data_IF_733909523920
#
_entry.id   IF_733909523920
#
_cell.length_a   1.000
_cell.length_b   1.000
_cell.length_c   1.000
_cell.angle_alpha   90.00
_cell.angle_beta   90.00
_cell.angle_gamma   90.00
#
_symmetry.space_group_name_H-M   'P 1'
#
loop_
_entity.id
_entity.type
_entity.pdbx_description
1 polymer ?
#
# COMPACT_ATOMS: atom_id res chain seq x y z
N UNK A 1 12.66 26.97 38.86
CA UNK A 1 13.51 25.98 38.62
C UNK A 1 12.44 24.82 37.87
N UNK A 2 12.75 25.35 36.52
CA UNK A 2 11.91 24.49 35.47
C UNK A 2 12.55 23.17 35.08
N UNK A 3 12.06 21.84 35.40
CA UNK A 3 12.64 20.88 34.98
C UNK A 3 12.09 20.55 33.29
N UNK A 4 12.54 21.15 32.67
CA UNK A 4 12.47 20.76 31.35
C UNK A 4 12.89 19.21 30.87
N UNK A 5 11.30 18.52 30.89
CA UNK A 5 11.43 17.09 30.47
C UNK A 5 12.37 16.82 28.92
N UNK A 6 13.05 16.91 29.30
CA UNK A 6 13.81 16.48 27.87
C UNK A 6 13.73 15.36 27.71
N UNK A 7 12.17 15.05 26.52
CA UNK A 7 11.92 13.43 26.13
C UNK A 7 13.09 12.87 25.20
N UNK A 8 13.49 12.04 25.68
CA UNK A 8 14.85 10.71 24.64
C UNK A 8 14.29 10.36 23.79
N UNK A 9 14.08 10.54 22.67
CA UNK A 9 13.68 9.79 21.83
C UNK A 9 14.49 8.48 21.69
N UNK A 10 13.64 6.86 21.71
CA UNK A 10 14.37 5.97 21.77
C UNK A 10 15.22 6.12 20.58
N UNK A 11 15.67 5.82 20.64
CA UNK A 11 16.95 5.37 19.14
C UNK A 11 16.93 4.46 18.54
N UNK A 12 15.88 3.70 19.56
CA UNK A 12 16.29 2.06 18.99
C UNK A 12 14.95 2.07 17.86
N UNK A 13 15.65 1.13 16.58
CA UNK A 13 14.42 0.75 15.66
C UNK A 13 13.46 0.71 16.31
N UNK A 14 11.90 0.50 15.50
CA UNK A 14 10.52 -0.22 16.37
C UNK A 14 9.44 -0.55 15.04
N UNK A 15 8.99 -1.64 15.64
CA UNK A 15 8.15 -2.71 15.08
C UNK A 15 6.97 -2.13 15.36
N UNK A 16 5.95 -1.68 14.62
CA UNK A 16 4.73 -1.26 14.92
C UNK A 16 3.40 -2.51 14.13
N UNK A 17 2.96 -2.96 14.75
CA UNK A 17 1.99 -3.98 14.69
C UNK A 17 0.32 -3.52 15.21
N UNK A 18 -0.02 -3.45 13.42
CA UNK A 18 -2.06 -2.99 13.81
C UNK A 18 -2.69 -4.17 14.21
N UNK A 19 -3.19 -3.85 15.14
CA UNK A 19 -4.60 -4.50 15.66
C UNK A 19 -5.84 -4.63 14.84
N UNK A 20 -5.69 -3.70 14.31
CA UNK A 20 -6.94 -2.44 13.60
C UNK A 20 -7.37 -2.96 12.14
N UNK A 21 -8.43 -3.56 11.59
CA UNK A 21 -8.46 -3.49 10.17
C UNK A 21 -8.77 -2.52 9.33
N UNK A 22 -8.79 -1.15 9.68
CA UNK A 22 -9.68 -0.10 9.59
C UNK A 22 -8.39 0.66 8.42
N UNK A 23 -8.46 0.81 7.37
CA UNK A 23 -7.65 1.30 6.73
C UNK A 23 -7.20 2.87 6.78
N UNK A 24 -8.28 3.70 7.71
CA UNK A 24 -8.11 4.95 7.46
C UNK A 24 -7.49 4.98 8.73
N UNK A 25 -7.32 3.98 9.60
CA UNK A 25 -6.70 4.33 10.62
C UNK A 25 -4.95 3.88 10.72
N UNK A 26 -4.78 2.49 9.49
CA UNK A 26 -3.35 2.02 9.54
C UNK A 26 -2.64 3.85 8.52
N UNK A 27 -3.85 3.88 7.88
CA UNK A 27 -3.02 4.72 7.22
C UNK A 27 -2.47 6.38 7.34
N UNK A 28 -4.21 6.50 8.03
CA UNK A 28 -3.39 7.84 9.50
C UNK A 28 -1.92 7.26 10.20
N UNK A 29 -2.14 6.17 10.99
CA UNK A 29 -1.05 6.17 11.39
C UNK A 29 0.02 6.14 10.82
N UNK A 30 0.26 4.87 9.71
CA UNK A 30 1.36 5.41 8.69
C UNK A 30 1.72 6.80 8.72
N UNK A 31 1.48 7.27 8.57
CA UNK A 31 1.74 8.83 8.02
C UNK A 31 1.87 9.67 9.63
N UNK A 32 1.50 9.16 10.70
CA UNK A 32 1.84 9.53 12.02
C UNK A 32 3.83 9.81 12.15
N UNK A 33 3.92 8.43 12.17
CA UNK A 33 4.71 7.26 11.95
C UNK A 33 5.70 7.93 11.36
N UNK A 34 5.55 8.34 9.94
CA UNK A 34 6.10 9.21 8.97
C UNK A 34 6.96 10.52 9.30
N UNK A 35 5.76 11.19 10.18
CA UNK A 35 5.97 12.50 10.58
C UNK A 35 6.76 12.81 12.13
N UNK A 36 6.85 11.88 12.53
CA UNK A 36 7.47 11.85 14.43
C UNK A 36 8.22 11.20 14.54
N UNK A 37 8.65 9.95 13.86
CA UNK A 37 9.84 9.25 13.90
C UNK A 37 11.45 9.53 13.46
N UNK A 38 12.03 10.42 14.01
CA UNK A 38 13.40 10.69 13.75
C UNK A 38 14.05 9.81 12.26
N UNK A 39 14.28 10.58 11.45
CA UNK A 39 14.77 10.09 10.38
C UNK A 39 16.08 8.62 10.46
N UNK A 40 16.78 8.86 11.45
CA UNK A 40 17.75 8.02 11.72
C UNK A 40 17.22 7.22 12.20
N UNK A 41 16.24 6.80 12.97
CA UNK A 41 15.37 5.44 13.57
C UNK A 41 15.02 4.99 12.77
N UNK A 42 14.98 3.97 12.09
CA UNK A 42 13.86 2.81 11.46
C UNK A 42 13.26 2.28 12.24
N UNK A 43 11.98 2.23 11.21
CA UNK A 43 10.91 2.09 11.64
C UNK A 43 10.42 0.90 10.87
N UNK A 44 9.44 -0.23 11.15
CA UNK A 44 8.78 -1.04 10.48
C UNK A 44 7.22 -0.83 11.00
N UNK A 45 5.84 -1.10 9.66
CA UNK A 45 4.74 -0.82 10.12
C UNK A 45 3.90 -2.12 9.52
N UNK A 46 3.42 -3.30 10.50
CA UNK A 46 2.75 -3.94 9.53
C UNK A 46 1.23 -4.06 10.20
N UNK A 47 0.06 -4.19 8.72
CA UNK A 47 -1.04 -3.90 9.07
C UNK A 47 -1.58 -4.87 7.69
N UNK A 48 -3.10 -5.18 8.17
CA UNK A 48 -3.82 -6.08 7.38
C UNK A 48 -5.23 -5.07 7.58
N UNK A 49 -6.11 -4.89 6.57
CA UNK A 49 -7.52 -4.13 6.24
C UNK A 49 -8.46 -4.89 6.03
N UNK A 50 -9.78 -4.58 6.34
CA UNK A 50 -10.95 -5.09 5.58
C UNK A 50 -10.80 -4.53 4.20
N UNK A 51 -12.00 -5.70 3.45
CA UNK A 51 -11.91 -5.18 2.31
C UNK A 51 -12.11 -4.02 1.38
N UNK A 52 -10.85 -3.13 0.58
CA UNK A 52 -10.73 -2.04 -0.03
C UNK A 52 -10.12 -1.87 -0.96
N UNK A 53 -10.66 -0.62 -1.86
CA UNK A 53 -9.35 0.14 -2.42
C UNK A 53 -8.54 1.39 -2.29
N UNK A 54 -7.17 0.64 -2.53
CA UNK A 54 -6.69 2.28 -2.18
C UNK A 54 -5.69 2.71 -3.26
N UNK A 55 -6.36 4.11 -3.29
CA UNK A 55 -5.69 5.02 -4.63
C UNK A 55 -4.89 5.77 -4.46
N UNK A 56 -3.61 5.75 -4.98
CA UNK A 56 -2.58 6.61 -5.07
C UNK A 56 -3.09 8.44 -5.02
N UNK A 57 -2.03 9.03 -4.10
CA UNK A 57 -2.06 10.26 -3.88
C UNK A 57 -2.41 11.46 -4.94
N UNK A 58 -2.10 10.68 -6.44
CA UNK A 58 -2.14 11.36 -7.64
C UNK A 58 -2.84 10.54 -8.74
N UNK A 59 -3.57 9.76 -8.36
CA UNK A 59 -4.46 9.25 -8.97
C UNK A 59 -5.74 9.84 -9.45
N UNK A 60 -6.41 9.77 -10.49
CA UNK A 60 -8.13 9.93 -10.85
C UNK A 60 -8.89 8.84 -10.64
N UNK A 61 -9.62 8.77 -9.83
CA UNK A 61 -10.43 7.65 -8.90
C UNK A 61 -11.54 7.90 -10.26
N UNK A 62 -12.60 8.29 -11.20
CA UNK A 62 -13.04 8.15 -12.09
C UNK A 62 -12.66 7.25 -12.83
N UNK A 63 -11.31 7.16 -13.32
CA UNK A 63 -10.82 6.22 -14.26
C UNK A 63 -9.86 5.42 -13.77
N UNK A 64 -10.02 4.95 -12.35
CA UNK A 64 -8.96 3.66 -11.59
C UNK A 64 -10.15 2.85 -11.23
N UNK A 65 -11.17 2.90 -10.90
CA UNK A 65 -12.26 2.13 -10.39
C UNK A 65 -13.63 1.82 -11.58
N UNK A 66 -14.29 0.76 -11.02
CA UNK A 66 -15.31 0.77 -11.52
C UNK A 66 -16.48 1.18 -10.43
N UNK A 67 -17.15 2.21 -10.53
CA UNK A 67 -18.35 2.70 -9.32
C UNK A 67 -19.20 1.71 -9.21
N UNK A 68 -19.91 0.91 -10.14
CA UNK A 68 -20.98 -0.54 -10.20
C UNK A 68 -20.52 -1.60 -9.79
N UNK A 69 -19.26 -1.63 -9.81
CA UNK A 69 -18.23 -3.38 -9.40
C UNK A 69 -18.32 -2.21 -7.78
N UNK A 70 -17.89 -1.25 -7.28
CA UNK A 70 -17.76 -1.14 -5.83
C UNK A 70 -18.90 -0.86 -5.14
N UNK A 71 -20.21 -0.58 -5.43
CA UNK A 71 -21.30 -0.26 -5.26
C UNK A 71 -21.81 -1.65 -5.08
N UNK A 72 -21.83 -2.53 -5.79
CA UNK A 72 -22.34 -4.31 -6.19
C UNK A 72 -21.38 -4.89 -4.89
N UNK A 73 -20.16 -4.65 -4.07
CA UNK A 73 -19.36 -5.47 -3.36
C UNK A 73 -19.04 -4.38 -2.97
N UNK A 74 -20.19 -3.52 -2.02
CA UNK A 74 -19.86 -2.73 -0.46
C UNK A 74 -18.08 -2.32 -0.44
N UNK A 75 -17.59 -2.43 -1.55
CA UNK A 75 -16.15 -1.92 -1.07
C UNK A 75 -15.86 -0.19 -0.97
N UNK A 76 -15.50 0.14 -0.01
CA UNK A 76 -14.73 1.78 0.38
C UNK A 76 -13.50 1.81 -0.68
N UNK A 77 -13.36 2.80 -1.19
CA UNK A 77 -12.52 3.89 -1.33
C UNK A 77 -11.60 4.75 -0.65
N UNK A 78 -10.63 4.34 -0.88
CA UNK A 78 -9.51 5.05 -0.01
C UNK A 78 -8.32 5.60 -0.57
N UNK A 79 -8.02 6.83 -0.75
CA UNK A 79 -7.15 7.71 -1.27
C UNK A 79 -5.64 8.01 0.20
N UNK A 80 -4.54 6.76 -0.45
CA UNK A 80 -3.44 7.04 0.36
C UNK A 80 -2.58 8.05 0.23
N UNK A 81 -1.62 8.70 0.71
CA UNK A 81 -0.70 10.03 1.06
C UNK A 81 0.23 9.78 0.24
N UNK A 82 1.00 8.42 -0.23
CA UNK A 82 1.96 8.28 -1.31
C UNK A 82 1.42 8.06 -2.67
N UNK A 83 1.99 8.06 -4.01
CA UNK A 83 1.75 7.80 -5.17
C UNK A 83 1.78 6.83 -5.13
N UNK A 84 1.93 5.96 -6.90
CA UNK A 84 1.80 4.83 -7.23
C UNK A 84 0.20 4.38 -7.59
N UNK A 85 -0.06 3.52 -7.99
CA UNK A 85 -1.48 2.63 -8.81
C UNK A 85 -2.38 2.66 -7.58
N UNK A 86 -3.11 2.28 -8.20
CA UNK A 86 -4.54 1.52 -7.41
C UNK A 86 -4.15 0.23 -7.07
N UNK A 87 -4.76 0.11 -5.55
CA UNK A 87 -4.47 -1.32 -4.78
C UNK A 87 -6.00 -2.20 -4.48
N UNK A 88 -6.13 -3.24 -4.30
CA UNK A 88 -6.95 -3.58 -3.84
C UNK A 88 -6.64 -4.73 -2.27
N UNK A 89 -6.93 -4.31 -1.10
CA UNK A 89 -6.73 -4.94 -0.01
C UNK A 89 -7.88 -5.70 0.52
N UNK A 90 -7.51 -7.05 1.03
CA UNK A 90 -8.44 -7.53 1.64
C UNK A 90 -7.59 -8.28 3.10
N UNK A 91 -8.72 -9.16 4.30
CA UNK A 91 -7.91 -9.94 5.24
C UNK A 91 -6.56 -10.88 4.52
N UNK A 92 -6.79 -10.81 3.11
CA UNK A 92 -6.06 -12.15 3.14
C UNK A 92 -4.35 -11.46 2.12
N UNK A 93 -4.19 -10.23 2.36
CA UNK A 93 -2.96 -9.33 1.88
C UNK A 93 -2.65 -8.19 3.41
N UNK A 94 -1.46 -8.69 3.47
CA UNK A 94 0.03 -8.27 4.50
C UNK A 94 -0.39 -6.48 3.59
N UNK A 95 0.21 -5.70 4.30
CA UNK A 95 0.45 -4.45 4.14
C UNK A 95 1.74 -4.16 4.85
N UNK A 96 3.31 -3.78 4.30
CA UNK A 96 4.27 -3.58 5.27
C UNK A 96 4.47 -2.07 5.07
N UNK A 97 4.91 -0.89 5.81
CA UNK A 97 5.64 0.00 5.59
C UNK A 97 6.63 0.48 6.50
N UNK A 98 8.18 0.16 5.66
CA UNK A 98 9.45 0.44 6.44
C UNK A 98 9.51 2.24 6.21
N UNK A 99 10.29 2.96 7.28
CA UNK A 99 10.59 3.87 7.27
C UNK A 99 11.89 4.00 7.62
N UNK A 100 12.48 5.52 6.54
CA UNK A 100 14.21 5.42 7.07
C UNK A 100 14.65 7.10 6.57
N UNK A 101 15.59 7.24 7.20
CA UNK A 101 16.03 8.85 6.34
C UNK A 101 16.11 9.20 4.62
N UNK A 102 16.08 9.88 4.29
CA UNK A 102 15.60 9.97 2.55
C UNK A 102 17.54 9.50 2.04
N UNK A 103 18.44 9.81 3.18
CA UNK A 103 19.34 9.80 2.50
C UNK A 103 19.99 8.43 2.53
N UNK A 104 19.37 7.46 3.22
CA UNK A 104 19.76 5.87 3.21
C UNK A 104 18.54 5.39 2.20
N UNK A 105 17.71 5.76 1.87
CA UNK A 105 16.79 4.87 1.22
C UNK A 105 17.16 4.61 -0.31
N UNK A 106 17.13 3.48 0.02
CA UNK A 106 17.14 2.55 -1.22
C UNK A 106 15.79 2.13 -1.58
N UNK A 107 15.46 1.86 -3.13
CA UNK A 107 14.14 1.03 -3.10
C UNK A 107 14.28 -0.59 -2.90
N UNK A 108 15.20 -0.79 -3.20
CA UNK A 108 15.10 -2.18 -3.51
C UNK A 108 15.34 -2.55 -1.97
N UNK A 109 15.93 -2.08 -0.90
CA UNK A 109 16.34 -1.87 0.72
C UNK A 109 15.61 -3.31 0.83
N UNK A 110 14.31 -2.55 0.97
CA UNK A 110 12.98 -3.54 2.01
C UNK A 110 12.33 -4.52 1.13
N UNK A 111 12.51 -4.24 -0.21
CA UNK A 111 11.71 -6.01 -1.26
C UNK A 111 12.86 -6.37 -0.79
N UNK A 112 13.93 -6.60 -0.82
CA UNK A 112 15.34 -7.58 -0.92
C UNK A 112 14.97 -8.05 1.29
N UNK A 113 14.72 -7.19 2.30
CA UNK A 113 14.29 -7.70 3.16
C UNK A 113 12.80 -8.85 3.20
N UNK A 114 12.03 -7.72 2.45
CA UNK A 114 11.04 -9.37 2.42
C UNK A 114 11.35 -10.27 1.63
N UNK A 115 12.25 -10.38 0.89
CA UNK A 115 12.59 -11.41 -0.31
C UNK A 115 12.96 -12.65 0.79
N UNK A 116 14.03 -12.10 1.47
CA UNK A 116 14.94 -12.53 2.34
C UNK A 116 13.90 -13.73 3.73
N UNK A 117 13.04 -13.01 4.54
CA UNK A 117 12.14 -13.38 5.26
C UNK A 117 11.10 -14.36 4.51
N UNK A 118 10.60 -14.32 3.21
CA UNK A 118 10.06 -15.38 2.68
C UNK A 118 11.27 -16.55 2.52
N UNK A 119 12.74 -16.41 2.59
CA UNK A 119 13.54 -17.49 2.61
C UNK A 119 14.33 -17.99 3.44
N UNK A 120 13.77 -17.73 4.29
CA UNK A 120 14.81 -17.96 5.66
C UNK A 120 13.68 -18.35 6.70
N UNK A 121 13.71 -19.50 7.81
CA UNK A 121 12.76 -19.65 8.97
C UNK A 121 11.94 -18.61 9.51
N UNK A 122 10.87 -18.76 10.16
CA UNK A 122 9.90 -19.83 9.84
C UNK A 122 9.56 -20.68 8.45
N UNK A 123 9.31 -19.47 7.63
CA UNK A 123 8.53 -19.86 6.56
C UNK A 123 9.40 -20.70 5.27
N UNK A 124 10.57 -20.52 4.80
CA UNK A 124 11.39 -20.87 4.27
C UNK A 124 11.09 -21.42 2.84
N UNK A 125 10.52 -20.65 1.81
CA UNK A 125 10.58 -20.83 0.69
C UNK A 125 11.37 -21.61 -0.31
N UNK A 126 10.53 -22.98 -1.13
CA UNK A 126 11.76 -23.54 -1.92
C UNK A 126 12.20 -22.77 -3.20
N UNK A 127 13.63 -22.00 -3.62
CA UNK A 127 13.66 -21.88 -4.81
C UNK A 127 13.32 -23.18 -5.85
N UNK A 128 12.64 -22.05 -7.28
CA UNK A 128 12.03 -22.23 -8.36
C UNK A 128 12.85 -21.93 -9.38
N UNK A 129 12.87 -23.08 -10.31
CA UNK A 129 13.49 -23.25 -11.28
C UNK A 129 15.06 -22.32 -11.63
N UNK A 130 15.79 -23.04 -10.65
CA UNK A 130 17.07 -22.37 -10.17
C UNK A 130 17.06 -20.68 -9.46
N UNK A 131 16.05 -20.13 -9.26
CA UNK A 131 16.10 -18.73 -8.92
C UNK A 131 15.16 -18.65 -7.20
N UNK A 132 15.25 -17.53 -7.13
CA UNK A 132 14.60 -17.23 -5.41
C UNK A 132 13.04 -17.59 -5.76
N UNK A 133 12.54 -17.63 -4.72
CA UNK A 133 10.90 -18.29 -4.78
C UNK A 133 10.41 -17.18 -4.93
N UNK A 134 10.67 -16.02 -4.22
CA UNK A 134 9.93 -15.04 -4.72
C UNK A 134 11.10 -13.83 -4.80
N UNK A 135 10.67 -13.02 -5.42
CA UNK A 135 12.33 -11.92 -6.34
C UNK A 135 11.75 -10.59 -6.89
N UNK A 136 12.59 -9.60 -6.62
CA UNK A 136 12.55 -8.36 -7.20
C UNK A 136 12.33 -7.91 -8.65
N UNK A 137 11.25 -7.93 -8.96
CA UNK A 137 11.16 -7.06 -10.24
C UNK A 137 12.40 -5.73 -11.06
N UNK A 138 12.34 -5.35 -12.04
CA UNK A 138 13.02 -4.32 -12.03
C UNK A 138 12.49 -2.35 -12.13
N UNK A 139 11.07 -3.13 -11.51
CA UNK A 139 10.24 -2.04 -11.18
C UNK A 139 10.20 -2.29 -9.34
N UNK A 140 10.67 -2.41 -8.91
CA UNK A 140 11.04 -3.32 -7.38
C UNK A 140 9.74 -3.50 -6.97
N UNK A 141 9.13 -4.30 -7.66
CA UNK A 141 7.47 -5.25 -7.33
C UNK A 141 7.85 -6.51 -6.52
N UNK A 142 7.65 -7.11 -6.18
CA UNK A 142 8.17 -8.95 -5.76
C UNK A 142 6.93 -9.70 -6.13
N UNK A 143 7.56 -10.40 -7.03
CA UNK A 143 7.17 -11.58 -7.94
C UNK A 143 7.37 -13.12 -7.82
N UNK A 144 6.58 -13.98 -8.24
CA UNK A 144 6.56 -15.32 -8.65
C UNK A 144 6.67 -15.92 -9.72
N UNK A 145 7.29 -16.95 -10.20
CA UNK A 145 6.70 -17.56 -11.30
C UNK A 145 5.33 -18.44 -10.90
N UNK A 146 4.89 -18.29 -11.80
CA UNK A 146 3.38 -19.09 -12.18
C UNK A 146 3.17 -20.41 -11.51
N UNK A 147 2.27 -21.01 -10.72
CA UNK A 147 2.20 -22.37 -10.08
C UNK A 147 2.38 -23.42 -11.31
N UNK A 148 1.63 -23.11 -12.30
CA UNK A 148 1.34 -24.10 -13.80
C UNK A 148 3.08 -23.72 -14.67
N UNK A 149 3.53 -23.10 -14.12
CA UNK A 149 4.93 -22.63 -15.42
C UNK A 149 5.97 -24.42 -14.90
N UNK A 150 6.32 -24.28 -16.44
CA UNK A 150 7.10 -25.43 -16.42
C UNK A 150 8.84 -25.37 -16.35
N UNK A 151 8.80 -23.74 -16.63
CA UNK A 151 10.28 -23.23 -17.05
C UNK A 151 10.09 -21.78 -16.42
N UNK A 152 11.23 -21.04 -15.96
CA UNK A 152 11.04 -19.64 -16.05
C UNK A 152 11.12 -18.66 -17.35
N UNK A 153 10.25 -17.96 -17.52
CA UNK A 153 10.24 -17.12 -18.57
C UNK A 153 8.74 -15.76 -18.11
N UNK A 154 9.15 -14.58 -18.99
CA UNK A 154 8.36 -13.45 -18.44
C UNK A 154 7.38 -13.38 -18.75
N UNK A 155 6.65 -14.48 -19.43
CA UNK A 155 5.30 -14.23 -19.26
C UNK A 155 5.16 -15.83 -18.00
N UNK A 156 5.42 -16.12 -17.71
CA UNK A 156 5.49 -17.04 -16.03
C UNK A 156 5.33 -15.75 -14.97
N UNK A 157 5.82 -14.91 -15.27
CA UNK A 157 5.82 -14.10 -13.63
C UNK A 157 4.73 -13.53 -13.36
N UNK A 158 4.19 -13.21 -12.16
CA UNK A 158 2.92 -13.19 -11.13
C UNK A 158 3.37 -11.96 -9.93
N UNK A 159 3.07 -11.36 -10.05
CA UNK A 159 3.13 -10.04 -9.09
C UNK A 159 2.57 -10.78 -7.65
N UNK A 160 3.35 -10.83 -6.77
CA UNK A 160 2.88 -11.03 -5.27
C UNK A 160 2.72 -9.30 -4.44
N UNK A 161 3.36 -8.67 -4.82
CA UNK A 161 3.76 -7.40 -3.88
C UNK A 161 3.50 -6.14 -4.78
N UNK A 162 2.92 -4.92 -4.50
CA UNK A 162 2.65 -3.81 -5.44
C UNK A 162 3.72 -2.86 -4.34
N UNK A 163 4.51 -2.13 -4.98
CA UNK A 163 5.60 -1.03 -4.18
C UNK A 163 5.06 0.25 -4.60
N UNK A 164 5.04 0.94 -3.09
CA UNK A 164 5.37 2.68 -3.33
C UNK A 164 5.66 3.49 -2.33
N UNK A 165 5.76 4.61 -2.77
CA UNK A 165 7.33 5.37 -1.89
C UNK A 165 6.65 6.99 -1.50
N UNK A 166 6.94 7.30 -0.36
CA UNK A 166 7.25 8.84 -0.25
C UNK A 166 8.51 9.31 0.56
N UNK A 167 8.43 10.20 0.15
CA UNK A 167 10.10 11.14 0.37
C UNK A 167 10.05 12.65 0.53
N UNK A 168 9.73 12.86 2.08
CA UNK A 168 9.41 14.26 2.17
C UNK A 168 10.09 14.85 3.41
N UNK A 169 10.52 15.89 3.35
CA UNK A 169 11.22 16.34 5.06
C UNK A 169 12.32 15.71 5.63
N UNK A 170 13.44 14.85 4.66
CA UNK A 170 14.39 14.47 4.99
C UNK A 170 14.26 13.13 5.35
N UNK A 171 12.84 12.38 5.40
CA UNK A 171 12.42 11.13 5.55
C UNK A 171 11.79 10.12 4.19
N UNK A 172 11.82 9.20 4.55
CA UNK A 172 11.35 8.17 3.17
C UNK A 172 10.53 7.43 4.08
N UNK A 173 9.36 6.70 3.46
CA UNK A 173 8.80 4.98 3.28
C UNK A 173 8.51 4.40 2.17
N UNK A 174 8.90 3.40 2.23
CA UNK A 174 8.70 1.97 1.68
C UNK A 174 7.57 1.54 2.18
N UNK A 175 6.52 1.52 1.18
CA UNK A 175 5.28 0.66 1.60
C UNK A 175 4.62 -0.74 0.39
N UNK A 176 4.49 -1.28 0.94
CA UNK A 176 3.78 -2.32 -0.06
C UNK A 176 3.05 -3.61 0.69
N UNK A 177 2.41 -4.19 -0.66
CA UNK A 177 1.11 -4.83 -0.29
C UNK A 177 1.72 -6.61 -0.24
N UNK A 178 1.59 -7.32 0.00
CA UNK A 178 2.06 -9.00 0.08
C UNK A 178 0.46 -9.88 0.03
N UNK A 179 0.30 -10.47 -1.36
CA UNK A 179 -0.81 -11.13 -1.85
C UNK A 179 -0.59 -12.56 -0.90
N UNK A 180 -0.84 -12.50 -0.17
CA UNK A 180 -0.97 -14.05 0.78
C UNK A 180 -1.99 -14.73 0.11
N UNK A 181 -3.20 -14.81 0.71
CA UNK A 181 -4.69 -15.24 0.31
C UNK A 181 -5.62 -14.41 -0.03
N UNK A 182 -5.57 -13.47 -1.17
CA UNK A 182 -6.44 -12.10 -1.19
C UNK A 182 -7.21 -12.48 -2.11
N UNK A 183 -8.45 -12.51 -2.70
CA UNK A 183 -9.54 -12.45 -2.97
C UNK A 183 -9.33 -11.74 -4.85
N UNK A 184 -8.29 -12.60 -5.52
CA UNK A 184 -7.81 -11.84 -6.38
C UNK A 184 -9.02 -11.57 -7.44
N UNK A 185 -10.39 -11.90 -7.56
CA UNK A 185 -11.20 -11.96 -8.38
C UNK A 185 -12.13 -10.67 -8.55
N UNK A 186 -11.78 -9.93 -6.88
CA UNK A 186 -12.16 -8.81 -6.72
C UNK A 186 -11.34 -7.35 -7.19
N UNK A 187 -9.99 -7.69 -7.34
CA UNK A 187 -9.09 -6.80 -8.04
C UNK A 187 -9.75 -6.75 -9.37
N UNK A 188 -10.96 -7.30 -9.89
CA UNK A 188 -11.98 -6.56 -11.48
C UNK A 188 -12.19 -5.50 -11.47
N UNK A 189 -12.17 -5.01 -10.07
CA UNK A 189 -12.68 -3.75 -10.01
C UNK A 189 -11.35 -2.23 -10.35
N UNK A 190 -10.51 -3.20 -10.03
CA UNK A 190 -9.25 -1.87 -11.13
C UNK A 190 -9.27 -1.77 -12.49
N UNK A 191 -9.54 -2.85 -12.71
CA UNK A 191 -9.56 -3.64 -14.43
C UNK A 191 -9.91 -2.24 -15.43
N UNK A 192 -11.18 -1.75 -15.54
CA UNK A 192 -11.98 -1.07 -15.94
C UNK A 192 -11.27 0.63 -16.36
N UNK A 193 -9.87 0.59 -16.97
CA UNK A 193 -9.97 1.83 -18.01
C UNK A 193 -11.14 2.37 -18.69
N UNK A 194 -11.95 3.63 -18.30
CA UNK A 194 -13.05 4.30 -18.93
C UNK A 194 -11.89 5.21 -19.97
N UNK A 195 -12.30 5.16 -21.15
CA UNK A 195 -11.56 5.48 -22.18
C UNK A 195 -12.19 6.69 -22.34
N UNK A 196 -12.91 7.22 -22.29
CA UNK A 196 -13.88 8.53 -22.49
C UNK A 196 -13.19 9.90 -20.95
N UNK A 197 -12.20 9.22 -20.20
CA UNK A 197 -11.68 10.19 -18.84
C UNK A 197 -10.12 10.23 -20.06
N UNK A 198 -10.27 11.73 -20.38
CA UNK A 198 -8.75 12.21 -20.38
C UNK A 198 -8.49 12.92 -19.27
N UNK A 199 -7.46 12.44 -18.95
CA UNK A 199 -6.40 12.99 -17.58
C UNK A 199 -5.34 12.95 -17.78
N UNK A 200 -4.35 13.88 -16.79
CA UNK A 200 -2.95 13.71 -16.64
C UNK A 200 -2.55 13.04 -15.45
N UNK A 201 -3.53 12.41 -14.83
CA UNK A 201 -2.95 11.72 -13.78
C UNK A 201 -2.29 10.89 -13.67
N UNK A 202 -1.94 9.71 -12.99
CA UNK A 202 -1.22 8.95 -12.99
C UNK A 202 -1.94 7.27 -12.98
N UNK A 203 -1.68 6.84 -13.76
CA UNK A 203 -2.39 5.27 -13.98
C UNK A 203 -2.18 4.14 -13.50
N UNK A 204 -2.89 3.68 -12.96
CA UNK A 204 -2.15 2.34 -12.72
C UNK A 204 -1.43 1.57 -13.93
N UNK A 205 -0.36 0.53 -13.91
CA UNK A 205 -0.30 -0.35 -14.92
C UNK A 205 -0.73 -2.15 -14.25
N UNK A 206 -1.60 -2.49 -15.22
CA UNK A 206 -1.94 -3.66 -14.63
C UNK A 206 -0.89 -4.97 -14.73
N UNK A 207 -0.78 -5.82 -14.10
CA UNK A 207 0.46 -6.70 -14.10
C UNK A 207 -0.98 -8.38 -13.48
N UNK A 208 -0.23 -8.95 -14.02
CA UNK A 208 -0.55 -10.72 -13.53
C UNK A 208 -0.12 -10.80 -12.03
N UNK A 209 -1.26 -11.11 -11.34
CA UNK A 209 -1.06 -11.43 -10.02
C UNK A 209 -1.33 -13.13 -9.87
N UNK A 210 -0.05 -13.13 -8.31
CA UNK A 210 -0.99 -14.60 -7.64
C UNK A 210 -0.85 -14.61 -6.11
N UNK A 211 -1.29 -15.42 -5.73
CA UNK A 211 -1.20 -15.31 -4.21
C UNK A 211 -0.19 -16.38 -3.68
N UNK A 212 0.56 -16.06 -2.89
CA UNK A 212 1.70 -16.61 -2.49
C UNK A 212 1.23 -18.40 -1.93
N UNK A 213 0.18 -18.68 -1.37
CA UNK A 213 -0.53 -19.83 -0.99
C UNK A 213 -0.73 -20.69 -1.88
N UNK A 214 -1.20 -19.84 -3.17
CA UNK A 214 -1.69 -20.73 -4.24
C UNK A 214 -0.42 -21.10 -5.28
N UNK A 215 0.40 -20.38 -5.12
CA UNK A 215 1.85 -20.68 -5.47
C UNK A 215 2.91 -21.75 -4.76
N UNK A 216 2.46 -22.00 -3.06
CA UNK A 216 3.18 -22.44 -2.54
C UNK A 216 2.60 -23.51 -1.46
N UNK A 217 1.55 -24.00 -2.17
CA UNK A 217 0.57 -24.51 -1.44
C UNK A 217 0.94 -25.49 -0.06
N UNK A 218 2.31 -26.49 -0.52
CA UNK A 218 2.82 -27.15 0.89
C UNK A 218 3.51 -26.45 2.02
N UNK A 219 3.48 -24.97 1.76
CA UNK A 219 4.08 -23.81 2.74
C UNK A 219 2.95 -23.03 3.53
N UNK A 220 1.39 -22.83 2.97
CA UNK A 220 0.47 -22.26 3.37
C UNK A 220 0.44 -22.03 4.68
N UNK A 221 0.42 -22.81 6.03
CA UNK A 221 0.57 -22.96 7.09
C UNK A 221 1.70 -21.83 7.87
N UNK A 222 2.71 -21.89 6.94
CA UNK A 222 3.79 -21.23 7.19
C UNK A 222 3.79 -19.79 6.67
N UNK A 223 2.72 -19.87 5.82
CA UNK A 223 2.77 -18.27 5.42
C UNK A 223 1.50 -17.33 6.03
N UNK A 224 1.27 -17.85 7.04
CA UNK A 224 -0.18 -17.20 8.03
C UNK A 224 0.74 -16.45 9.32
N UNK A 225 0.51 -15.61 9.52
CA UNK A 225 0.50 -14.20 10.22
C UNK A 225 1.62 -14.63 11.16
N UNK A 226 1.37 -15.21 12.30
CA UNK A 226 2.64 -15.34 13.33
C UNK A 226 3.73 -15.83 12.77
N UNK A 227 3.86 -16.46 11.50
CA UNK A 227 5.37 -17.11 10.56
C UNK A 227 6.04 -16.35 9.98
N UNK A 228 4.49 -15.03 9.64
CA UNK A 228 5.35 -14.19 8.54
C UNK A 228 5.99 -12.51 9.62
N UNK A 229 5.04 -12.77 10.24
CA UNK A 229 5.65 -11.50 11.44
C UNK A 229 6.81 -12.01 11.86
N UNK A 230 7.44 -13.32 12.58
CA UNK A 230 8.42 -13.36 13.19
C UNK A 230 9.69 -13.33 12.18
N UNK A 231 9.34 -14.35 10.83
CA UNK A 231 10.19 -13.61 9.64
C UNK A 231 10.71 -12.03 9.37
N UNK A 232 9.81 -11.62 8.84
CA UNK A 232 9.94 -10.09 8.65
C UNK A 232 10.62 -9.01 9.85
N UNK A 233 10.11 -9.19 11.11
CA UNK A 233 11.07 -9.17 12.38
C UNK A 233 12.20 -9.51 12.16
N UNK A 234 13.33 -10.69 12.11
CA UNK A 234 14.13 -11.29 12.58
C UNK A 234 14.75 -10.38 11.48
N UNK A 235 14.64 -10.53 10.11
CA UNK A 235 15.04 -10.07 8.80
C UNK A 235 15.37 -8.29 9.15
N UNK A 236 14.46 -7.35 9.85
CA UNK A 236 14.61 -5.70 10.22
C UNK A 236 15.53 -6.02 11.36
N UNK A 237 15.52 -6.90 12.56
CA UNK A 237 16.82 -6.65 13.52
C UNK A 237 17.59 -7.04 12.96
N UNK A 238 17.82 -8.28 12.42
CA UNK A 238 19.30 -8.23 11.47
C UNK A 238 19.93 -7.17 10.73
N UNK A 239 18.89 -6.22 9.94
CA UNK A 239 19.24 -5.24 9.57
C UNK A 239 19.99 -3.81 10.10
N UNK A 240 18.53 -3.66 11.59
CA UNK A 240 18.60 -2.21 12.30
C UNK A 240 19.35 -2.81 13.47
N UNK A 241 19.23 -3.51 14.17
CA UNK A 241 19.41 -4.19 15.62
C UNK A 241 18.20 -4.52 15.97
N UNK A 242 18.34 -5.04 17.26
CA UNK A 242 17.34 -4.77 18.37
C UNK A 242 16.31 -4.20 18.16
N UNK A 243 14.75 -4.47 18.02
CA UNK A 243 14.21 -3.50 18.20
C UNK A 243 12.84 -3.46 19.22
N UNK A 244 12.40 -1.90 19.33
CA UNK A 244 11.10 -2.24 20.33
C UNK A 244 9.73 -2.63 19.83
N UNK A 245 8.65 -2.96 20.36
CA UNK A 245 7.62 -4.07 19.63
C UNK A 245 6.78 -2.66 20.33
N UNK A 246 5.45 -2.28 19.49
CA UNK A 246 4.57 -1.73 20.06
C UNK A 246 3.55 -1.63 18.73
N UNK A 247 2.31 -2.46 19.97
CA UNK A 247 0.97 -2.95 19.23
C UNK A 247 0.31 -1.22 19.20
N UNK A 248 -0.67 -1.81 18.44
CA UNK A 248 -1.55 -0.10 17.91
C UNK A 248 -2.58 -0.69 17.16
N UNK A 249 -3.74 0.26 17.98
CA UNK A 249 -5.25 0.10 17.42
C UNK A 249 -5.53 1.76 17.35
N UNK A 250 -7.54 1.41 16.97
CA UNK A 250 -7.76 3.08 16.88
C UNK A 250 -8.11 3.30 18.08
N UNK A 251 -7.71 2.99 19.13
CA UNK A 251 -7.26 3.97 20.56
C UNK A 251 -6.25 5.07 20.31
N UNK A 252 -5.25 4.67 19.41
CA UNK A 252 -3.97 5.77 19.31
C UNK A 252 -4.73 6.56 18.01
N UNK A 253 -5.55 6.58 18.22
CA UNK A 253 -5.99 8.40 16.96
C UNK A 253 -5.63 9.28 17.73
N UNK A 254 -5.83 9.23 18.98
CA UNK A 254 -5.64 10.85 19.95
C UNK A 254 -3.81 10.81 20.31
N UNK A 255 -3.35 9.81 19.65
CA UNK A 255 -2.03 9.92 20.09
C UNK A 255 -1.02 11.02 19.62
N UNK A 256 -0.12 11.58 20.66
CA UNK A 256 0.21 13.10 20.20
C UNK A 256 1.56 13.19 19.99
N UNK A 257 2.31 13.98 19.16
CA UNK A 257 4.11 13.93 19.05
C UNK A 257 4.28 15.17 18.24
N UNK A 258 5.69 15.66 18.23
CA UNK A 258 6.08 16.63 17.22
C UNK A 258 6.32 16.51 16.17
N UNK A 259 6.14 16.65 14.69
CA UNK A 259 6.84 16.55 13.40
C UNK A 259 7.97 17.44 13.44
N UNK A 260 8.17 18.17 14.44
CA UNK A 260 9.37 19.78 14.26
C UNK A 260 9.09 21.22 14.34
N UNK A 261 7.68 20.88 13.69
CA UNK A 261 7.16 21.94 13.63
C UNK A 261 5.93 22.46 14.38
N UNK A 262 4.75 21.42 14.58
CA UNK A 262 3.86 21.22 15.49
C UNK A 262 3.79 20.28 16.00
N UNK A 263 2.55 20.50 16.75
CA UNK A 263 2.06 19.00 17.52
C UNK A 263 0.85 18.05 16.24
N UNK A 264 0.98 16.80 16.05
CA UNK A 264 0.39 16.27 15.27
C UNK A 264 -0.12 14.92 15.79
N UNK A 265 -1.44 14.48 15.52
CA UNK A 265 -2.25 12.89 15.60
C UNK A 265 -2.61 12.25 14.68
N UNK A 266 -2.67 11.03 14.80
CA UNK A 266 -3.12 10.44 13.57
C UNK A 266 -4.78 10.87 13.09
N UNK A 267 -5.59 11.48 14.21
CA UNK A 267 -7.12 11.88 13.95
C UNK A 267 -6.98 12.56 12.88
N UNK A 268 -6.26 13.64 12.81
CA UNK A 268 -6.27 14.61 12.36
C UNK A 268 -6.03 13.96 10.76
N UNK A 269 -5.30 13.34 10.11
CA UNK A 269 -4.72 12.64 8.89
C UNK A 269 -6.13 11.58 8.67
N UNK A 270 -6.57 10.70 9.56
CA UNK A 270 -8.11 10.14 9.36
C UNK A 270 -9.07 10.78 9.03
N UNK A 271 -9.51 11.99 9.62
CA UNK A 271 -10.64 12.98 9.26
C UNK A 271 -10.59 13.43 7.80
N UNK A 272 -9.16 14.02 7.80
CA UNK A 272 -8.81 14.66 6.17
C UNK A 272 -9.47 13.89 5.02
N UNK A 273 -8.79 12.30 5.37
CA UNK A 273 -9.03 11.44 4.32
C UNK A 273 -10.44 11.01 4.28
N UNK A 274 -11.37 11.43 4.84
CA UNK A 274 -12.87 10.84 4.99
C UNK A 274 -13.16 12.27 4.02
N UNK A 275 -12.56 13.46 3.98
CA UNK A 275 -13.35 14.49 3.42
C UNK A 275 -13.20 14.34 1.89
N UNK A 276 -14.52 14.96 1.00
CA UNK A 276 -14.34 14.76 -0.31
C UNK A 276 -13.55 15.56 -0.95
N UNK A 277 -13.11 16.63 -0.30
CA UNK A 277 -11.99 17.51 -0.92
C UNK A 277 -10.46 16.47 -0.96
N UNK A 278 -10.50 15.54 0.04
CA UNK A 278 -9.40 14.77 -0.06
C UNK A 278 -9.31 13.65 -0.91
N UNK A 279 -10.45 12.93 -0.88
CA UNK A 279 -10.97 11.76 -1.38
C UNK A 279 -11.14 12.01 -3.17
N UNK A 280 -11.48 13.06 -3.22
CA UNK A 280 -12.33 13.29 -4.74
C UNK A 280 -11.88 14.86 -5.67
N UNK A 281 -11.64 15.76 -4.35
CA UNK A 281 -11.27 16.58 -4.71
C UNK A 281 -9.73 16.50 -5.00
N UNK A 282 -8.79 16.01 -4.96
CA UNK A 282 -7.39 15.53 -4.46
C UNK A 282 -6.78 14.77 -6.29
N UNK A 283 -8.13 14.73 -7.10
CA UNK A 283 -7.92 14.26 -8.34
C UNK A 283 -7.75 15.34 -9.24
N UNK A 284 -6.30 15.17 -10.37
CA UNK A 284 -5.63 16.14 -11.14
C UNK A 284 -7.41 16.23 -12.04
N UNK A 285 -7.32 17.79 -12.40
CA UNK A 285 -8.08 17.56 -13.61
C UNK A 285 -8.41 16.84 -14.33
N UNK A 286 -9.86 16.70 -15.24
CA UNK A 286 -10.25 15.71 -15.85
C UNK A 286 -11.03 15.94 -17.52
N UNK A 287 -11.34 15.37 -18.34
CA UNK A 287 -12.52 15.51 -19.15
C UNK A 287 -13.17 14.28 -19.45
N UNK A 288 -14.53 14.24 -18.85
CA UNK A 288 -15.12 13.49 -20.03
C UNK A 288 -16.05 13.30 -20.94
N UNK A 289 -16.23 12.63 -21.92
CA UNK A 289 -16.66 12.62 -23.49
C UNK A 289 -17.89 11.23 -23.17
N UNK A 290 -18.90 12.21 -23.08
CA UNK A 290 -20.15 11.42 -23.55
C UNK A 290 -20.41 11.35 -25.08
N UNK A 291 -20.69 10.11 -25.09
CA UNK A 291 -21.32 10.05 -26.75
C UNK A 291 -22.72 9.20 -26.42
N UNK A 292 -23.71 9.48 -27.86
CA UNK A 292 -24.87 8.70 -28.22
C UNK A 292 -25.19 7.05 -27.08
N UNK A 293 -23.33 6.23 -27.47
CA UNK A 293 -23.59 5.14 -27.31
C UNK A 293 -23.71 4.97 -25.55
N UNK A 294 -23.43 5.79 -24.93
CA UNK A 294 -23.36 6.08 -23.39
C UNK A 294 -25.01 6.13 -22.92
N UNK A 295 -26.03 6.85 -23.64
CA UNK A 295 -27.29 7.05 -23.24
C UNK A 295 -28.53 6.07 -24.20
N UNK A 296 -29.44 5.95 -22.99
CA UNK A 296 -30.63 4.94 -23.77
C UNK A 296 -31.64 5.60 -24.32
N UNK A 297 -30.95 6.86 -25.41
CA UNK A 297 -32.15 7.93 -26.02
C UNK A 297 -31.15 7.90 -27.64
N UNK A 298 -32.04 8.06 -28.81
CA UNK A 298 -31.51 7.95 -29.85
C UNK A 298 -30.99 9.51 -30.18
N UNK A 299 -30.35 10.29 -29.31
CA UNK A 299 -30.06 11.44 -29.33
C UNK A 299 -28.54 11.57 -29.59
N UNK A 300 -28.26 12.17 -31.06
CA UNK A 300 -26.75 12.78 -31.30
C UNK A 300 -26.04 13.34 -29.95
N UNK A 301 -25.36 12.78 -29.26
CA UNK A 301 -25.21 13.51 -28.04
C UNK A 301 -23.63 13.51 -28.50
N UNK A 302 -22.54 14.65 -28.23
CA UNK A 302 -20.95 14.40 -28.13
C UNK A 302 -21.24 15.71 -26.94
N UNK A 303 -21.13 15.03 -25.71
CA UNK A 303 -20.66 16.11 -24.36
C UNK A 303 -19.34 15.69 -23.86
N UNK A 304 -18.63 16.96 -23.84
CA UNK A 304 -17.34 16.94 -23.42
C UNK A 304 -17.69 17.84 -21.76
N UNK A 305 -17.52 16.71 -20.67
CA UNK A 305 -17.65 17.75 -19.43
C UNK A 305 -16.23 17.81 -18.59
N UNK A 306 -15.99 18.70 -18.33
CA UNK A 306 -14.34 19.27 -17.56
C UNK A 306 -14.77 19.09 -15.77
N UNK A 307 -13.36 18.24 -15.35
CA UNK A 307 -14.26 18.21 -13.65
C UNK A 307 -12.54 18.66 -13.05
N UNK A 308 -12.51 19.90 -12.36
CA UNK A 308 -11.57 20.11 -11.50
C UNK A 308 -12.04 20.20 -9.94
N UNK A 309 -11.17 19.63 -9.20
CA UNK A 309 -11.37 19.09 -8.05
C UNK A 309 -12.35 18.30 -7.65
N UNK A 310 -12.43 17.30 -8.60
CA UNK A 310 -13.65 16.56 -8.51
C UNK A 310 -15.61 16.92 -8.70
N UNK A 311 -15.61 18.36 -9.13
CA UNK A 311 -16.87 18.88 -9.44
C UNK A 311 -16.69 19.37 -11.22
N UNK A 312 -17.65 18.89 -11.87
CA UNK A 312 -18.05 19.99 -13.18
C UNK A 312 -17.80 21.37 -12.90
N UNK A 313 -17.09 22.23 -14.24
CA UNK A 313 -17.25 23.66 -13.84
C UNK A 313 -17.35 23.88 -15.30
#
# INVERSE_FOLDING_TARGET
RLCAHVRRYSTRPRIYVSHSNDVLFNLAWEDFVFRTTPGDVPACFLYINEPCVVVGRNQNIWSEVDPKAMCKHRVPIVRRLSGGGAVYHDLGNLNFSFHSSKTHFLRATHTDLITRALRSPPISLPDRFGHAPVFRTQRNDLAVYDVHATHASDESVRKVSGSAYKLASGRAYHHGTLLLQANLQRMSMLKQRRNHIASKAVASVPSPVANLVDTFPAHAERLEWPCLFSAIRAEFERMYGASEMVDVDVSYLDARASDGRRQVTPRATYEDMQTWKWLYGSSPAFQVRASTKDVPYDVPLDLVLTCERGIIV
#
